data_IF_263515808523
#
_entry.id   IF_263515808523
#
_cell.length_a   1.000
_cell.length_b   1.000
_cell.length_c   1.000
_cell.angle_alpha   90.00
_cell.angle_beta   90.00
_cell.angle_gamma   90.00
#
_symmetry.space_group_name_H-M   'P 1'
#
loop_
_entity.id
_entity.type
_entity.pdbx_description
1 polymer ?
#
# COMPACT_ATOMS: atom_id res chain seq x y z
N UNK A 1 1.39 21.73 0.70
CA UNK A 1 2.59 21.15 0.62
C UNK A 1 2.90 19.64 1.31
N UNK A 2 2.54 18.16 0.26
CA UNK A 2 2.68 17.45 0.63
C UNK A 2 4.11 17.05 1.78
N UNK A 3 3.79 16.48 2.72
CA UNK A 3 5.19 16.49 3.84
C UNK A 3 5.85 14.93 3.04
N UNK A 4 6.90 15.31 3.94
CA UNK A 4 7.69 13.47 3.31
C UNK A 4 6.37 12.41 4.25
N UNK A 5 6.84 11.31 3.57
CA UNK A 5 6.24 10.34 4.34
C UNK A 5 7.20 9.31 5.30
N UNK A 6 6.45 9.00 6.70
CA UNK A 6 8.07 8.86 7.11
C UNK A 6 7.72 7.37 6.82
N UNK A 7 9.01 6.51 7.10
CA UNK A 7 9.26 4.87 7.20
C UNK A 7 10.29 4.78 8.32
N UNK A 8 10.15 3.23 8.39
CA UNK A 8 10.82 2.80 9.41
C UNK A 8 11.12 1.22 8.59
N UNK A 9 12.28 1.02 8.70
CA UNK A 9 12.52 -0.78 7.91
C UNK A 9 12.66 -1.31 9.42
N UNK A 10 12.09 -2.66 9.56
CA UNK A 10 11.89 -3.75 10.84
C UNK A 10 12.77 -4.97 9.98
N UNK A 11 13.95 -5.90 10.87
CA UNK A 11 14.59 -6.78 10.54
C UNK A 11 15.73 -6.37 9.73
N UNK A 12 16.57 -7.86 10.37
CA UNK A 12 18.15 -7.90 9.48
C UNK A 12 17.86 -9.35 8.06
N UNK A 13 17.16 -9.75 8.19
CA UNK A 13 17.43 -11.14 7.47
C UNK A 13 16.00 -11.41 6.67
N UNK A 14 15.17 -10.80 7.23
CA UNK A 14 13.81 -10.90 7.05
C UNK A 14 13.46 -9.42 7.27
N UNK A 15 13.15 -8.38 5.88
CA UNK A 15 13.08 -6.95 6.33
C UNK A 15 11.42 -7.15 6.32
N UNK A 16 11.06 -5.86 6.51
CA UNK A 16 9.80 -4.98 6.15
C UNK A 16 9.68 -3.78 6.45
N UNK A 17 9.55 -3.12 5.32
CA UNK A 17 9.10 -1.71 5.47
C UNK A 17 7.43 -1.13 6.28
N UNK A 18 7.47 -0.22 7.52
CA UNK A 18 6.31 -0.18 7.80
C UNK A 18 6.31 1.62 8.17
N UNK A 19 5.25 1.98 6.80
CA UNK A 19 5.41 3.30 6.90
C UNK A 19 3.61 3.92 7.42
N UNK A 20 4.12 5.03 7.56
CA UNK A 20 3.21 6.26 8.82
C UNK A 20 2.42 7.05 7.39
N UNK A 21 1.46 7.34 7.92
CA UNK A 21 0.41 8.03 6.77
C UNK A 21 -0.36 8.92 7.76
N UNK A 22 -0.13 10.14 7.28
CA UNK A 22 -0.87 11.54 7.92
C UNK A 22 -2.16 11.62 6.93
N UNK A 23 -3.17 12.16 7.94
CA UNK A 23 -4.80 12.51 7.25
C UNK A 23 -4.26 13.04 5.74
N UNK A 24 -4.98 12.14 5.19
CA UNK A 24 -4.74 12.40 3.54
C UNK A 24 -3.37 11.75 2.75
N UNK A 25 -2.95 11.42 3.45
CA UNK A 25 -1.49 10.88 2.60
C UNK A 25 -2.14 9.49 2.35
N UNK A 26 -1.32 9.28 0.98
CA UNK A 26 -1.43 7.13 0.73
C UNK A 26 -0.26 6.88 0.20
N UNK A 27 -0.18 5.62 0.08
CA UNK A 27 0.87 4.97 -0.17
C UNK A 27 0.37 3.54 -1.23
N UNK A 28 1.23 3.50 -2.32
CA UNK A 28 0.97 2.52 -3.43
C UNK A 28 2.05 1.37 -3.28
N UNK A 29 1.58 0.08 -3.14
CA UNK A 29 2.07 -1.16 -3.05
C UNK A 29 2.04 -2.10 -4.35
N UNK A 30 2.44 -3.18 -4.47
CA UNK A 30 2.23 -3.85 -5.27
C UNK A 30 1.16 -4.94 -4.46
N UNK A 31 0.84 -5.54 -5.36
CA UNK A 31 -0.14 -6.82 -5.30
C UNK A 31 0.31 -7.64 -4.00
N UNK A 32 0.36 -7.79 -2.86
CA UNK A 32 0.99 -9.10 -2.14
C UNK A 32 1.93 -8.61 -1.23
N UNK A 33 2.33 -7.33 -1.36
CA UNK A 33 3.26 -6.59 -0.52
C UNK A 33 2.83 -6.04 0.59
N UNK A 34 1.82 -6.15 0.70
CA UNK A 34 1.29 -5.67 1.82
C UNK A 34 1.26 -6.23 3.23
N UNK A 35 1.66 -6.40 4.46
CA UNK A 35 1.56 -7.66 5.26
C UNK A 35 0.22 -7.43 6.54
N UNK A 36 0.34 -6.35 6.80
CA UNK A 36 -0.77 -5.55 7.90
C UNK A 36 -0.78 -4.00 7.30
N UNK A 37 -2.30 -3.77 8.09
CA UNK A 37 -2.39 -2.53 8.40
C UNK A 37 -3.16 -2.19 9.60
N UNK A 38 -2.93 -1.13 9.90
CA UNK A 38 -3.82 -0.43 11.22
C UNK A 38 -4.92 0.11 11.22
N UNK A 39 -5.51 -0.20 12.15
CA UNK A 39 -7.30 0.57 11.93
C UNK A 39 -7.16 1.70 12.07
N UNK A 40 -8.17 2.38 10.88
CA UNK A 40 -8.35 3.96 10.20
C UNK A 40 -7.57 4.00 8.74
N UNK A 41 -6.77 2.92 8.30
CA UNK A 41 -6.39 2.89 6.95
C UNK A 41 -7.03 2.30 5.60
N UNK A 42 -7.25 2.83 4.71
CA UNK A 42 -8.11 2.98 3.78
C UNK A 42 -7.67 1.77 3.07
N UNK A 43 -7.71 0.71 2.29
CA UNK A 43 -7.06 -0.06 1.05
C UNK A 43 -8.12 0.51 -0.04
N UNK A 44 -7.12 0.94 -0.81
CA UNK A 44 -7.78 0.86 -2.31
C UNK A 44 -7.60 0.39 -3.04
N UNK A 45 -8.39 -0.73 -3.54
CA UNK A 45 -7.40 -1.97 -4.93
C UNK A 45 -7.99 -0.96 -6.31
N UNK A 46 -6.59 -1.17 -6.84
CA UNK A 46 -7.58 -0.37 -8.16
C UNK A 46 -6.95 -1.85 -9.11
N UNK A 47 -7.68 -2.75 -9.45
CA UNK A 47 -7.58 -3.68 -10.64
C UNK A 47 -7.22 -3.19 -11.48
N UNK A 48 -6.06 -2.96 -12.84
CA UNK A 48 -5.79 -2.15 -13.50
C UNK A 48 -5.83 -3.25 -14.66
N UNK A 49 -6.97 -3.86 -14.38
CA UNK A 49 -8.29 -4.07 -15.61
C UNK A 49 -9.38 -3.88 -15.38
N UNK A 50 -9.79 -3.31 -16.08
CA UNK A 50 -11.43 -2.90 -15.83
C UNK A 50 -12.24 -3.86 -16.20
N UNK A 51 -13.63 -3.67 -16.24
CA UNK A 51 -14.52 -4.07 -16.41
C UNK A 51 -14.73 -5.34 -17.29
N UNK A 52 -14.14 -4.87 -18.20
CA UNK A 52 -14.35 -5.63 -19.75
C UNK A 52 -12.69 -6.64 -19.89
N UNK A 53 -11.90 -6.43 -18.91
CA UNK A 53 -10.75 -7.21 -19.03
C UNK A 53 -11.27 -8.80 -18.81
N UNK A 54 -11.72 -9.08 -17.70
CA UNK A 54 -12.29 -9.88 -17.37
C UNK A 54 -13.49 -11.00 -18.44
N UNK A 55 -13.73 -10.43 -19.80
CA UNK A 55 -14.95 -11.15 -20.67
C UNK A 55 -14.39 -11.34 -22.03
N UNK A 56 -13.20 -11.28 -21.77
CA UNK A 56 -12.01 -11.48 -23.09
C UNK A 56 -11.12 -13.11 -22.85
N UNK A 57 -11.61 -14.05 -22.36
CA UNK A 57 -11.28 -15.28 -22.26
C UNK A 57 -11.84 -16.01 -23.27
#
# INVERSE_FOLDING_TARGET
MADVIDFKIHGDDMQLVEVELDAGEGVRAEVGAMMFMEAGIEMQTSTGGGLFKGFKR
#
